data_IF_930180552967
#
_entry.id   IF_930180552967
#
_cell.length_a   1.000
_cell.length_b   1.000
_cell.length_c   1.000
_cell.angle_alpha   90.00
_cell.angle_beta   90.00
_cell.angle_gamma   90.00
#
_symmetry.space_group_name_H-M   'P 1'
#
loop_
_entity.id
_entity.type
_entity.pdbx_description
1 polymer ?
#
# COMPACT_ATOMS: atom_id res chain seq x y z
N UNK A 1 -24.73 -0.94 -7.17
CA UNK A 1 -23.89 -0.47 -6.19
C UNK A 1 -24.49 -0.54 -4.72
N UNK A 2 -23.46 -1.09 -3.56
CA UNK A 2 -23.99 -1.11 -2.30
C UNK A 2 -23.67 0.21 -1.81
N UNK A 3 -24.03 1.62 -1.09
CA UNK A 3 -23.92 2.84 -0.57
C UNK A 3 -23.70 2.43 1.15
N UNK A 4 -22.44 2.79 2.07
CA UNK A 4 -22.27 2.24 3.26
C UNK A 4 -21.73 3.65 4.17
N UNK A 5 -22.15 3.52 5.39
CA UNK A 5 -21.73 4.13 6.01
C UNK A 5 -22.40 5.76 6.07
N UNK A 6 -21.51 7.00 6.11
CA UNK A 6 -21.96 8.70 5.81
C UNK A 6 -22.63 8.94 4.59
N UNK A 7 -24.07 8.10 4.40
CA UNK A 7 -24.55 8.84 3.38
C UNK A 7 -26.15 9.47 3.86
N UNK A 8 -26.21 10.15 3.04
CA UNK A 8 -27.85 10.43 3.84
C UNK A 8 -28.62 8.95 3.72
N UNK A 9 -28.97 8.71 2.73
CA UNK A 9 -29.63 7.22 2.59
C UNK A 9 -29.01 6.48 2.05
N UNK A 10 -28.36 5.22 2.99
CA UNK A 10 -27.46 3.93 2.84
C UNK A 10 -28.38 2.84 2.18
N UNK A 11 -27.91 2.05 1.32
CA UNK A 11 -28.28 0.95 0.76
C UNK A 11 -28.17 0.09 -0.54
N UNK A 12 -28.84 -0.27 -1.26
CA UNK A 12 -28.47 -0.82 -2.99
C UNK A 12 -28.99 -0.22 -3.69
N UNK A 13 -28.35 0.36 -4.45
CA UNK A 13 -28.81 1.09 -5.81
C UNK A 13 -28.54 0.81 -7.02
N UNK A 14 -29.64 0.81 -7.94
CA UNK A 14 -29.74 0.05 -9.18
C UNK A 14 -28.72 0.86 -10.33
N UNK A 15 -27.76 0.45 -10.78
CA UNK A 15 -26.28 1.28 -11.68
C UNK A 15 -26.90 0.94 -12.95
N UNK A 16 -27.27 2.15 -13.83
CA UNK A 16 -27.29 2.35 -15.16
C UNK A 16 -26.25 2.03 -15.92
N UNK A 17 -25.91 1.10 -17.10
CA UNK A 17 -24.65 1.08 -18.30
C UNK A 17 -24.56 2.79 -18.53
N UNK A 18 -23.26 2.81 -18.57
CA UNK A 18 -22.68 4.33 -18.17
C UNK A 18 -22.59 5.12 -17.27
N UNK A 19 -23.21 4.99 -16.29
CA UNK A 19 -24.02 5.64 -14.35
C UNK A 19 -22.26 5.82 -13.89
N UNK A 20 -22.21 7.00 -13.61
CA UNK A 20 -21.07 7.76 -12.64
C UNK A 20 -21.47 7.69 -11.42
N UNK A 21 -20.29 7.75 -10.51
CA UNK A 21 -20.24 7.56 -8.90
C UNK A 21 -20.95 8.75 -8.41
N UNK A 22 -21.23 9.85 -9.22
CA UNK A 22 -21.15 11.26 -8.76
C UNK A 22 -22.80 10.98 -8.69
N UNK A 23 -23.63 11.05 -9.99
CA UNK A 23 -25.16 10.10 -9.77
C UNK A 23 -25.87 9.54 -8.74
N UNK A 24 -24.98 8.07 -8.57
CA UNK A 24 -25.53 7.59 -7.38
C UNK A 24 -25.54 8.39 -6.08
N UNK A 25 -24.30 9.04 -5.72
CA UNK A 25 -23.98 9.53 -4.63
C UNK A 25 -25.56 11.07 -4.58
N UNK A 26 -26.05 11.76 -5.54
CA UNK A 26 -26.89 12.35 -5.45
C UNK A 26 -28.09 12.03 -5.16
N UNK A 27 -28.36 10.61 -5.76
CA UNK A 27 -29.36 9.66 -5.82
C UNK A 27 -29.65 9.46 -4.38
N UNK A 28 -28.71 8.80 -3.78
CA UNK A 28 -28.44 8.69 -2.33
C UNK A 28 -28.60 10.13 -1.32
N UNK A 29 -29.34 11.25 -1.69
CA UNK A 29 -29.31 12.35 -1.08
C UNK A 29 -28.31 12.95 -0.92
N UNK A 30 -27.02 12.73 -1.52
CA UNK A 30 -25.30 13.31 -0.90
C UNK A 30 -24.93 12.61 0.41
N UNK A 31 -24.10 13.11 0.96
CA UNK A 31 -22.65 12.85 2.31
C UNK A 31 -23.77 13.16 3.27
N UNK A 32 -23.44 12.63 4.51
CA UNK A 32 -23.80 13.59 5.62
C UNK A 32 -22.95 14.57 6.06
N UNK A 33 -23.06 15.45 7.07
CA UNK A 33 -22.13 16.53 7.38
C UNK A 33 -20.96 16.11 8.19
N UNK A 34 -20.88 15.10 8.45
CA UNK A 34 -20.33 14.16 9.33
C UNK A 34 -19.10 13.37 8.48
N UNK A 35 -19.61 13.12 7.24
CA UNK A 35 -19.06 11.94 6.07
C UNK A 35 -17.16 12.97 5.43
N UNK A 36 -16.04 11.58 5.35
CA UNK A 36 -15.10 11.98 5.19
C UNK A 36 -14.66 11.20 3.69
N UNK A 37 -15.19 11.63 2.46
CA UNK A 37 -14.64 11.15 1.46
C UNK A 37 -13.53 11.05 1.02
N UNK A 38 -12.44 11.90 2.01
CA UNK A 38 -11.00 11.30 1.97
C UNK A 38 -10.54 10.00 2.05
N UNK A 39 -11.55 9.29 3.13
CA UNK A 39 -11.31 7.77 3.44
C UNK A 39 -12.58 6.73 3.20
N UNK A 40 -12.55 7.45 1.87
CA UNK A 40 -13.45 6.09 1.21
C UNK A 40 -12.96 5.04 0.87
N UNK A 41 -13.41 3.79 1.25
CA UNK A 41 -13.04 2.78 1.01
C UNK A 41 -14.58 2.31 -0.57
N UNK A 42 -13.93 2.12 -1.46
CA UNK A 42 -14.23 1.00 -2.55
C UNK A 42 -13.87 -0.33 -2.83
N UNK A 43 -14.52 -0.88 -2.98
CA UNK A 43 -14.13 -2.39 -3.55
C UNK A 43 -15.05 -3.00 -4.91
N UNK A 44 -14.30 -3.67 -5.83
CA UNK A 44 -14.76 -3.92 -7.22
C UNK A 44 -14.27 -5.19 -6.98
N UNK A 45 -15.50 -6.01 -7.60
CA UNK A 45 -15.52 -7.74 -7.90
C UNK A 45 -14.17 -8.12 -8.79
N UNK A 46 -14.12 -7.06 -10.02
CA UNK A 46 -13.22 -7.13 -11.42
C UNK A 46 -12.24 -6.89 -10.60
N UNK A 47 -11.66 -5.88 -10.14
CA UNK A 47 -10.36 -5.75 -9.16
C UNK A 47 -9.77 -7.01 -8.27
N UNK A 48 -11.07 -7.41 -7.43
CA UNK A 48 -10.64 -8.19 -6.46
C UNK A 48 -9.99 -9.49 -7.42
N UNK A 49 -10.48 -10.16 -8.52
CA UNK A 49 -10.35 -11.32 -9.65
C UNK A 49 -8.80 -10.73 -10.08
N UNK A 50 -8.67 -9.64 -10.12
CA UNK A 50 -6.98 -8.99 -11.20
C UNK A 50 -6.15 -8.67 -10.00
N UNK A 51 -6.70 -8.69 -9.03
CA UNK A 51 -5.24 -8.79 -7.64
C UNK A 51 -5.40 -10.20 -7.27
N UNK A 52 -6.20 -10.91 -7.26
CA UNK A 52 -6.12 -12.85 -7.30
C UNK A 52 -5.34 -13.30 -7.59
N UNK A 53 -5.41 -13.46 -9.17
CA UNK A 53 -4.41 -13.49 -10.40
C UNK A 53 -3.07 -12.87 -10.33
N UNK A 54 -2.72 -11.75 -9.98
CA UNK A 54 -1.62 -11.51 -9.54
C UNK A 54 -0.70 -11.88 -8.77
N UNK A 55 -1.46 -11.95 -7.35
CA UNK A 55 -0.59 -12.77 -6.06
C UNK A 55 -0.40 -13.98 -6.40
N UNK A 56 -1.50 -14.70 -7.19
CA UNK A 56 -0.98 -16.39 -8.21
C UNK A 56 -0.21 -16.25 -9.15
N UNK A 57 0.09 -15.23 -9.73
CA UNK A 57 1.46 -15.36 -10.42
C UNK A 57 2.62 -14.90 -10.02
N UNK A 58 2.88 -14.33 -9.10
CA UNK A 58 3.83 -13.62 -7.73
C UNK A 58 4.16 -15.14 -7.12
N UNK A 59 3.14 -16.14 -6.62
CA UNK A 59 3.33 -17.32 -6.23
C UNK A 59 4.77 -18.37 -7.04
N UNK A 60 3.67 -18.53 -8.65
CA UNK A 60 4.05 -19.32 -9.55
C UNK A 60 5.67 -18.73 -9.89
N UNK A 61 6.01 -16.98 -9.76
CA UNK A 61 7.23 -16.83 -10.56
C UNK A 61 8.14 -17.01 -9.58
N UNK A 62 8.23 -17.00 -8.10
CA UNK A 62 8.82 -17.17 -7.14
C UNK A 62 8.74 -18.93 -6.94
N UNK A 63 8.42 -19.87 -7.15
CA UNK A 63 8.37 -20.61 -7.47
C UNK A 63 9.35 -21.16 -8.47
N UNK A 64 8.98 -20.94 -9.66
CA UNK A 64 9.65 -21.28 -11.27
C UNK A 64 11.32 -21.00 -10.38
N UNK A 65 11.17 -19.00 -9.88
CA UNK A 65 12.54 -19.01 -9.26
C UNK A 65 13.47 -19.65 -8.93
N UNK A 66 12.84 -20.62 -8.04
CA UNK A 66 13.64 -21.58 -6.91
C UNK A 66 13.95 -22.71 -7.64
N UNK A 67 13.06 -23.40 -8.67
CA UNK A 67 13.18 -24.73 -9.46
C UNK A 67 14.71 -24.21 -10.11
N UNK A 68 14.45 -22.90 -11.34
CA UNK A 68 15.48 -22.36 -11.81
C UNK A 68 17.04 -22.84 -11.00
N UNK A 69 17.21 -22.03 -10.17
CA UNK A 69 18.40 -21.62 -9.02
C UNK A 69 19.06 -23.53 -8.31
N UNK A 70 17.87 -24.35 -8.03
CA UNK A 70 18.30 -25.76 -8.05
C UNK A 70 19.02 -26.46 -8.85
N UNK A 71 17.88 -26.07 -10.22
CA UNK A 71 18.17 -27.03 -11.68
C UNK A 71 19.59 -26.65 -12.27
N UNK A 72 19.52 -24.99 -11.69
CA UNK A 72 20.93 -24.55 -12.59
C UNK A 72 22.42 -25.22 -12.35
N UNK A 73 22.29 -26.13 -10.96
CA UNK A 73 23.69 -26.90 -10.35
C UNK A 73 24.55 -25.96 -10.01
N UNK A 74 24.17 -24.67 -9.45
CA UNK A 74 25.56 -24.03 -9.23
C UNK A 74 25.20 -23.75 -7.14
N UNK A 75 23.85 -24.69 -6.97
CA UNK A 75 23.80 -23.85 -5.20
C UNK A 75 23.83 -25.02 -4.43
N UNK A 76 25.27 -25.97 -4.36
CA UNK A 76 24.92 -27.20 -2.87
C UNK A 76 24.78 -26.21 -2.03
N UNK A 77 23.74 -26.89 -1.23
CA UNK A 77 23.44 -26.90 0.66
C UNK A 77 22.24 -25.86 0.54
N UNK A 78 21.45 -25.57 -0.43
CA UNK A 78 19.93 -25.06 0.32
C UNK A 78 19.65 -26.06 1.28
N UNK A 79 19.40 -25.32 2.42
CA UNK A 79 19.41 -26.57 3.44
C UNK A 79 17.24 -25.94 3.77
N UNK A 80 16.66 -27.23 3.83
CA UNK A 80 15.83 -27.43 3.72
C UNK A 80 14.59 -26.36 4.86
N UNK A 81 14.70 -26.16 5.56
CA UNK A 81 15.28 -24.50 7.00
C UNK A 81 15.34 -23.78 6.37
N UNK A 82 15.82 -23.42 4.72
CA UNK A 82 16.04 -21.67 4.37
C UNK A 82 14.89 -21.47 3.19
N UNK A 83 14.32 -22.87 3.12
CA UNK A 83 12.89 -23.12 1.95
C UNK A 83 11.64 -22.81 2.76
N UNK A 84 12.08 -22.93 3.70
CA UNK A 84 9.82 -22.89 4.88
C UNK A 84 9.88 -21.49 4.62
N UNK A 85 10.11 -20.43 5.22
CA UNK A 85 9.58 -19.33 5.17
C UNK A 85 9.24 -19.00 3.60
N UNK A 86 9.99 -19.15 2.61
CA UNK A 86 9.78 -19.21 1.03
C UNK A 86 8.05 -20.21 0.71
N UNK A 87 8.51 -21.32 0.78
CA UNK A 87 7.08 -21.76 0.84
C UNK A 87 5.59 -21.19 1.78
N UNK A 88 5.59 -20.93 2.91
CA UNK A 88 5.03 -20.43 3.19
C UNK A 88 4.83 -18.96 2.98
N UNK A 89 5.40 -18.37 2.32
CA UNK A 89 5.23 -16.88 1.60
C UNK A 89 4.59 -17.41 0.31
N UNK A 90 4.67 -18.52 -0.66
CA UNK A 90 4.26 -18.91 -1.44
C UNK A 90 2.79 -19.60 -0.80
N UNK A 91 2.37 -19.91 -0.44
CA UNK A 91 1.21 -20.15 0.43
C UNK A 91 -0.01 -19.42 0.61
N UNK A 92 0.55 -18.18 1.35
CA UNK A 92 -0.24 -17.50 1.64
C UNK A 92 -0.44 -16.02 0.43
N UNK A 93 0.59 -16.25 -0.30
CA UNK A 93 0.12 -15.52 -1.88
C UNK A 93 -1.27 -16.29 -2.56
N UNK A 94 -0.97 -17.49 -2.58
CA UNK A 94 -2.04 -18.30 -3.19
C UNK A 94 -3.32 -18.44 -2.20
N UNK A 95 -2.94 -18.44 -1.16
CA UNK A 95 -4.37 -17.96 -0.46
C UNK A 95 -5.14 -16.69 0.21
N UNK A 96 -4.19 -15.94 -0.03
CA UNK A 96 -4.77 -14.04 0.00
C UNK A 96 -6.38 -14.17 -0.70
N UNK A 97 -7.69 -13.63 -0.46
CA UNK A 97 -8.29 -13.22 -0.83
C UNK A 97 -8.35 -11.48 -0.52
N UNK A 98 -8.33 -11.12 -1.72
CA UNK A 98 -7.98 -9.59 -2.21
C UNK A 98 -9.70 -9.29 -2.15
N UNK A 99 -9.97 -7.93 -1.71
CA UNK A 99 -11.33 -7.45 -1.40
C UNK A 99 -11.35 -6.30 -2.67
N UNK A 100 -10.90 -6.32 -3.89
CA UNK A 100 -10.57 -5.28 -4.86
C UNK A 100 -10.62 -4.39 -4.46
N UNK A 101 -9.83 -3.48 -3.54
CA UNK A 101 -10.09 -2.33 -3.11
C UNK A 101 -9.49 -1.32 -4.29
N UNK A 102 -9.94 0.15 -4.62
CA UNK A 102 -9.85 1.05 -5.64
C UNK A 102 -9.59 1.74 -5.10
N UNK A 103 -8.66 2.69 -5.55
CA UNK A 103 -8.43 4.38 -5.15
C UNK A 103 -9.22 5.16 -5.87
N UNK A 104 -10.04 5.80 -5.19
CA UNK A 104 -10.81 6.91 -6.22
C UNK A 104 -11.10 8.19 -5.39
N UNK A 105 -11.27 9.39 -6.19
CA UNK A 105 -11.99 10.43 -5.70
C UNK A 105 -13.77 10.16 -5.18
N UNK A 106 -13.65 10.49 -4.30
CA UNK A 106 -14.89 10.14 -3.60
C UNK A 106 -16.08 11.40 -2.87
N UNK A 107 -14.71 12.28 -3.31
CA UNK A 107 -15.48 14.03 -2.89
C UNK A 107 -16.22 14.46 -4.03
N UNK A 108 -17.63 14.92 -4.00
CA UNK A 108 -18.29 15.53 -4.94
C UNK A 108 -17.84 16.74 -4.90
N UNK A 109 -17.49 17.55 -4.56
CA UNK A 109 -16.91 18.71 -4.81
C UNK A 109 -15.83 18.85 -5.87
N UNK A 110 -15.06 18.17 -5.66
CA UNK A 110 -13.44 17.98 -6.84
C UNK A 110 -13.85 17.17 -8.05
N UNK A 111 -14.85 16.04 -7.77
CA UNK A 111 -15.09 15.30 -8.92
C UNK A 111 -16.16 16.33 -9.78
N UNK A 112 -16.69 17.41 -9.25
CA UNK A 112 -17.80 18.13 -10.01
C UNK A 112 -16.43 19.31 -10.79
N UNK A 113 -15.09 19.47 -9.83
CA UNK A 113 -13.84 20.49 -10.37
C UNK A 113 -13.28 19.81 -11.73
N UNK A 114 -13.48 18.69 -11.32
CA UNK A 114 -12.72 17.61 -12.11
C UNK A 114 -13.64 16.31 -12.71
N UNK A 115 -13.79 16.28 -13.34
CA UNK A 115 -14.90 15.59 -13.75
C UNK A 115 -14.31 13.65 -14.21
N UNK A 116 -13.23 14.27 -14.97
CA UNK A 116 -12.16 12.97 -15.61
C UNK A 116 -11.67 12.15 -14.17
N UNK A 117 -12.12 12.31 -12.70
CA UNK A 117 -12.44 11.79 -11.51
C UNK A 117 -13.49 11.07 -11.46
N UNK A 118 -14.07 11.33 -12.08
CA UNK A 118 -15.87 10.65 -11.66
C UNK A 118 -15.88 9.51 -12.02
N UNK A 119 -16.03 8.11 -11.43
CA UNK A 119 -15.37 7.09 -11.44
C UNK A 119 -17.18 6.24 -12.41
N UNK A 120 -17.01 5.62 -13.21
CA UNK A 120 -17.74 4.89 -14.19
C UNK A 120 -18.19 3.46 -13.08
N UNK A 121 -19.18 3.32 -12.68
CA UNK A 121 -19.58 2.32 -11.98
C UNK A 121 -19.55 0.66 -12.42
N UNK A 122 -19.53 -0.55 -11.81
CA UNK A 122 -19.75 -1.75 -12.76
C UNK A 122 -20.91 -2.37 -11.38
N UNK A 123 -21.99 -3.12 -11.52
CA UNK A 123 -22.16 -4.44 -10.86
C UNK A 123 -21.42 -4.56 -9.81
N UNK A 124 -22.08 -5.02 -8.43
CA UNK A 124 -21.23 -5.37 -7.04
C UNK A 124 -20.28 -4.32 -6.67
N UNK A 125 -20.07 -3.23 -6.97
CA UNK A 125 -19.40 -1.83 -6.46
C UNK A 125 -20.08 -1.95 -5.34
N UNK A 126 -18.80 -1.78 -4.36
CA UNK A 126 -19.28 -1.52 -3.23
C UNK A 126 -18.76 -0.12 -2.13
N UNK A 127 -18.97 1.04 -1.95
CA UNK A 127 -18.72 2.36 -1.45
C UNK A 127 -18.83 2.37 -0.22
N UNK A 128 -17.98 2.34 0.91
CA UNK A 128 -18.11 3.16 2.43
C UNK A 128 -17.47 4.10 2.66
N UNK A 129 -18.16 5.08 2.86
CA UNK A 129 -17.63 6.68 3.39
C UNK A 129 -17.96 6.39 4.99
N UNK A 130 -16.35 6.73 5.32
CA UNK A 130 -16.50 6.63 7.17
C UNK A 130 -17.17 8.23 7.39
N UNK A 131 -17.00 8.40 8.73
CA UNK A 131 -16.90 9.59 9.72
C UNK A 131 -15.74 10.02 9.53
N UNK A 132 -15.49 11.45 9.62
CA UNK A 132 -14.34 11.96 9.68
C UNK A 132 -13.59 11.36 11.04
N UNK A 133 -12.67 10.99 11.27
CA UNK A 133 -11.54 10.66 12.10
C UNK A 133 -11.31 11.47 12.74
N UNK A 134 -10.38 11.98 13.94
CA UNK A 134 -9.93 13.19 14.75
C UNK A 134 -8.71 12.82 14.90
N UNK A 135 -7.97 12.08 14.45
CA UNK A 135 -6.44 11.12 14.85
C UNK A 135 -5.69 10.70 13.62
N UNK A 136 -4.63 10.47 14.33
CA UNK A 136 -3.30 9.35 13.73
C UNK A 136 -3.11 8.84 14.42
N UNK A 137 -2.25 8.20 13.82
CA UNK A 137 -1.68 6.45 14.08
C UNK A 137 -0.85 6.94 13.59
N UNK A 138 0.38 5.42 14.84
CA UNK A 138 1.91 5.67 14.24
C UNK A 138 2.11 4.59 14.61
N UNK A 139 2.98 3.53 13.87
CA UNK A 139 3.21 2.29 13.48
C UNK A 139 4.66 1.98 13.45
N UNK A 140 5.29 0.84 13.51
CA UNK A 140 6.84 0.23 12.93
C UNK A 140 7.23 0.90 14.02
N UNK A 141 8.65 0.68 13.39
CA UNK A 141 10.16 0.97 14.33
C UNK A 141 9.94 2.30 15.32
N UNK A 142 9.21 2.64 15.79
CA UNK A 142 8.92 3.64 17.20
C UNK A 142 9.05 3.35 18.64
N UNK A 143 9.04 3.77 19.70
CA UNK A 143 9.74 3.24 20.62
C UNK A 143 8.11 2.67 21.09
N UNK A 144 6.91 3.65 21.59
CA UNK A 144 6.19 2.96 21.56
C UNK A 144 4.93 3.35 20.64
N UNK A 145 4.41 2.42 19.48
CA UNK A 145 3.20 2.61 18.49
C UNK A 145 2.22 3.09 19.57
N UNK A 146 1.36 4.29 18.37
CA UNK A 146 0.08 4.77 19.74
C UNK A 146 -0.72 5.76 18.42
N UNK A 147 -2.22 6.02 18.90
CA UNK A 147 -2.88 6.81 17.76
C UNK A 147 -2.80 8.20 19.15
N UNK A 148 -2.95 9.36 18.18
CA UNK A 148 -2.52 10.41 18.81
C UNK A 148 -3.97 11.62 17.99
N UNK A 149 -4.56 12.65 18.92
CA UNK A 149 -5.51 13.46 18.13
C UNK A 149 -4.98 14.19 16.76
N UNK A 150 -5.34 14.79 16.14
CA UNK A 150 -4.71 15.40 15.00
C UNK A 150 -5.59 16.53 15.54
N UNK A 151 -4.14 17.58 14.99
CA UNK A 151 -3.51 18.93 15.09
C UNK A 151 -3.15 19.15 13.85
N UNK A 152 -3.88 20.20 13.57
CA UNK A 152 -3.90 20.50 11.53
C UNK A 152 -2.41 21.62 11.68
N UNK A 153 -2.24 20.94 11.09
CA UNK A 153 -0.33 22.04 10.64
C UNK A 153 0.81 21.34 11.55
N UNK A 154 0.19 20.36 12.32
CA UNK A 154 1.81 19.60 13.04
C UNK A 154 2.26 19.02 11.80
N UNK A 155 3.26 18.55 12.06
CA UNK A 155 4.12 17.61 10.99
C UNK A 155 4.34 15.93 12.04
N UNK A 156 4.27 15.19 10.56
CA UNK A 156 4.80 13.77 11.17
C UNK A 156 5.93 13.83 11.90
N UNK A 157 6.43 14.51 12.26
CA UNK A 157 8.22 14.45 13.27
C UNK A 157 7.44 14.35 14.33
N UNK A 158 6.38 15.05 14.99
CA UNK A 158 6.05 15.55 15.84
C UNK A 158 4.80 14.35 16.64
N UNK A 159 4.25 13.95 15.80
CA UNK A 159 3.47 12.74 16.01
C UNK A 159 4.75 11.27 16.72
N UNK A 160 5.55 11.26 15.61
CA UNK A 160 6.31 9.72 16.21
C UNK A 160 7.23 10.56 17.13
N UNK A 161 7.55 11.54 17.76
CA UNK A 161 8.24 12.21 19.28
C UNK A 161 7.30 11.75 19.86
N UNK A 162 6.02 12.30 19.62
CA UNK A 162 4.83 11.99 21.09
C UNK A 162 4.90 10.21 20.86
N UNK A 163 5.05 9.34 19.86
CA UNK A 163 5.11 8.26 20.10
C UNK A 163 6.96 7.89 20.52
N UNK A 164 7.04 8.14 21.63
CA UNK A 164 8.60 8.43 22.20
C UNK A 164 9.47 8.35 20.81
N UNK A 165 9.48 8.63 20.05
CA UNK A 165 10.77 8.59 19.12
C UNK A 165 10.81 7.22 18.12
N UNK A 166 12.25 7.52 17.52
CA UNK A 166 12.42 6.83 16.88
C UNK A 166 13.00 4.93 17.40
N UNK A 167 13.11 3.86 17.22
CA UNK A 167 13.47 2.99 17.91
C UNK A 167 15.28 2.88 16.76
N UNK A 168 16.31 2.35 17.12
CA UNK A 168 17.67 2.56 16.50
C UNK A 168 17.68 1.34 15.17
N UNK A 169 16.58 0.78 15.55
CA UNK A 169 16.54 0.03 14.21
C UNK A 169 15.20 0.45 12.99
N UNK A 170 14.93 1.91 13.36
CA UNK A 170 14.11 2.30 12.24
C UNK A 170 14.79 2.99 11.20
N UNK A 171 14.22 3.03 9.64
CA UNK A 171 14.63 3.29 9.02
C UNK A 171 13.98 4.87 8.70
N UNK A 172 14.45 5.78 8.80
CA UNK A 172 14.56 7.16 8.90
C UNK A 172 14.41 8.08 7.92
N UNK A 173 14.76 7.23 6.47
CA UNK A 173 14.73 7.85 5.25
C UNK A 173 13.49 7.07 4.16
N UNK A 174 13.15 5.96 4.46
CA UNK A 174 11.97 5.09 4.45
C UNK A 174 10.49 5.29 5.18
N UNK A 175 10.61 6.46 5.13
CA UNK A 175 9.06 6.68 6.47
C UNK A 175 7.89 6.75 4.93
N UNK A 176 6.75 6.46 5.11
CA UNK A 176 5.49 6.62 4.21
C UNK A 176 4.52 6.73 5.03
N UNK A 177 3.35 7.49 4.50
CA UNK A 177 1.90 7.78 5.04
C UNK A 177 0.93 6.80 4.50
N UNK A 178 0.16 5.78 4.85
CA UNK A 178 -0.69 5.29 4.73
C UNK A 178 -1.97 6.27 4.77
N UNK A 179 -2.55 6.88 4.21
CA UNK A 179 -3.89 8.02 3.93
C UNK A 179 -5.08 6.94 4.28
N UNK A 180 -6.09 7.59 4.66
CA UNK A 180 -7.39 7.05 5.06
C UNK A 180 -7.58 6.26 3.98
N UNK A 181 -8.25 6.82 2.74
CA UNK A 181 -8.49 5.92 1.31
C UNK A 181 -7.71 4.87 1.35
N UNK A 182 -6.42 4.66 2.27
CA UNK A 182 -5.24 3.21 1.51
C UNK A 182 -3.84 3.61 0.12
N UNK A 183 -4.12 4.84 0.05
CA UNK A 183 -3.06 5.42 -0.50
C UNK A 183 -1.86 5.60 -0.20
N UNK A 184 -0.64 4.82 -0.65
CA UNK A 184 0.68 5.13 0.46
C UNK A 184 1.10 6.28 -0.26
N UNK A 185 2.19 7.29 0.23
CA UNK A 185 2.91 8.51 0.16
C UNK A 185 4.01 8.18 0.90
N UNK A 186 5.08 8.48 0.27
CA UNK A 186 6.41 8.93 0.68
C UNK A 186 6.65 9.59 1.52
N UNK A 187 7.19 9.65 2.74
CA UNK A 187 7.54 10.81 3.60
C UNK A 187 9.12 11.13 3.63
N UNK A 188 9.77 11.63 2.26
CA UNK A 188 11.52 11.60 2.05
C UNK A 188 11.79 12.77 3.33
N UNK A 189 12.20 12.25 4.40
CA UNK A 189 13.05 12.71 5.28
C UNK A 189 14.13 14.30 4.76
N UNK A 190 14.39 14.06 3.36
CA UNK A 190 15.08 14.80 2.75
C UNK A 190 14.26 16.35 2.11
N UNK A 191 12.97 15.76 1.79
CA UNK A 191 12.01 17.08 2.09
C UNK A 191 11.71 17.61 3.00
N UNK A 192 11.62 16.85 4.34
CA UNK A 192 10.92 17.36 5.52
C UNK A 192 12.22 19.03 5.94
N UNK A 193 13.35 18.07 5.95
CA UNK A 193 14.74 19.42 6.37
C UNK A 193 14.65 20.53 5.63
N UNK A 194 14.22 20.02 4.33
CA UNK A 194 14.53 21.71 3.41
C UNK A 194 13.74 22.76 2.79
N UNK A 195 12.58 23.00 4.28
CA UNK A 195 11.56 23.65 3.67
C UNK A 195 10.89 24.02 2.82
N UNK A 196 10.46 22.89 2.26
CA UNK A 196 9.66 22.62 1.17
C UNK A 196 8.56 22.03 1.77
N UNK A 197 7.18 22.11 1.31
CA UNK A 197 5.69 21.94 1.42
C UNK A 197 6.15 20.81 2.49
N UNK A 198 5.48 20.44 3.67
CA UNK A 198 5.60 19.85 4.34
C UNK A 198 3.95 19.01 3.92
N UNK A 199 4.09 17.37 3.51
CA UNK A 199 2.89 16.55 3.16
C UNK A 199 1.70 16.95 4.19
N UNK A 200 0.88 17.43 3.42
CA UNK A 200 0.09 17.63 4.34
C UNK A 200 -0.66 15.82 5.05
N UNK A 201 -0.71 16.49 6.49
CA UNK A 201 -1.49 15.11 6.72
C UNK A 201 -3.04 15.50 7.17
N UNK A 202 -3.53 14.19 6.59
CA UNK A 202 -4.78 14.03 6.93
C UNK A 202 -5.13 13.26 7.93
N UNK A 203 -6.37 13.43 8.63
CA UNK A 203 -7.01 13.01 9.75
C UNK A 203 -7.13 11.26 9.49
N UNK A 204 -7.25 10.39 10.43
CA UNK A 204 -7.10 9.02 9.99
C UNK A 204 -5.70 8.21 9.36
N UNK A 205 -4.87 9.21 8.56
CA UNK A 205 -3.63 8.76 8.82
C UNK A 205 -2.82 7.94 9.32
N UNK A 206 -2.34 6.52 9.23
CA UNK A 206 -0.79 6.52 9.45
C UNK A 206 0.27 6.39 8.76
N UNK A 207 1.29 6.91 10.04
CA UNK A 207 2.63 7.44 9.76
C UNK A 207 3.27 6.00 10.12
N UNK A 208 3.74 5.24 8.97
CA UNK A 208 4.58 4.22 9.13
C UNK A 208 5.93 4.00 9.30
N UNK A 209 6.52 3.95 10.14
CA UNK A 209 8.11 3.84 10.54
C UNK A 209 8.84 2.43 10.03
N UNK A 210 9.65 1.61 8.82
CA UNK A 210 9.76 0.92 8.55
C UNK A 210 11.03 0.90 9.56
N UNK A 211 11.35 -0.41 9.14
CA UNK A 211 12.91 -1.03 9.70
C UNK A 211 14.11 -1.00 8.74
N UNK A 212 14.79 -0.31 9.12
CA UNK A 212 16.23 0.31 8.47
C UNK A 212 16.58 -1.32 7.81
N UNK A 213 16.36 -1.51 6.44
CA UNK A 213 17.42 -2.71 6.06
C UNK A 213 18.74 -2.52 6.08
N UNK A 214 19.57 -2.15 6.90
CA UNK A 214 20.59 -2.18 7.11
C UNK A 214 21.34 -3.33 6.36
N UNK A 215 22.35 -3.18 5.31
CA UNK A 215 22.25 -4.30 4.24
C UNK A 215 22.64 -5.55 5.43
N UNK A 216 21.99 -6.94 5.42
CA UNK A 216 22.38 -8.26 5.42
C UNK A 216 24.16 -7.96 5.22
N UNK A 217 24.25 -7.77 6.57
CA UNK A 217 26.34 -7.77 6.68
C UNK A 217 26.94 -8.47 5.52
N UNK A 218 26.93 -7.62 4.17
CA UNK A 218 27.33 -8.26 3.03
C UNK A 218 29.08 -9.10 3.03
N UNK A 219 29.76 -8.55 4.32
CA UNK A 219 31.22 -8.75 4.53
C UNK A 219 31.20 -10.37 4.81
N UNK A 220 29.68 -10.99 5.69
CA UNK A 220 29.74 -12.10 5.89
C UNK A 220 29.46 -13.36 4.52
N UNK A 221 28.51 -12.36 3.87
CA UNK A 221 28.03 -13.31 2.42
C UNK A 221 29.40 -13.35 1.17
N UNK A 222 30.13 -12.69 1.13
CA UNK A 222 31.35 -12.15 0.25
C UNK A 222 32.06 -13.77 0.03
N UNK A 223 31.82 -14.24 0.98
CA UNK A 223 32.68 -16.19 0.42
C UNK A 223 31.39 -16.78 0.35
N UNK A 224 30.43 -16.07 -0.38
CA UNK A 224 29.25 -16.89 -0.76
C UNK A 224 28.76 -16.40 -2.17
N UNK A 225 28.29 -14.81 -2.02
CA UNK A 225 28.07 -14.32 -3.57
C UNK A 225 29.00 -13.86 -4.60
N UNK A 226 30.13 -13.85 -4.28
CA UNK A 226 31.05 -13.32 -5.18
C UNK A 226 31.48 -14.16 -6.46
N UNK A 227 31.23 -15.02 -6.71
CA UNK A 227 31.24 -16.00 -7.64
C UNK A 227 29.81 -15.96 -8.56
N UNK A 228 28.46 -16.01 -8.01
CA UNK A 228 27.51 -15.72 -9.10
C UNK A 228 27.19 -14.09 -9.57
N UNK A 229 28.24 -13.00 -8.67
CA UNK A 229 27.93 -11.66 -9.92
C UNK A 229 28.89 -11.78 -10.67
N UNK A 230 29.74 -12.49 -10.41
CA UNK A 230 30.99 -12.30 -11.18
C UNK A 230 30.70 -13.13 -12.99
N UNK A 231 29.57 -14.21 -12.97
CA UNK A 231 29.02 -14.61 -14.04
C UNK A 231 27.97 -13.73 -15.01
N UNK A 232 26.81 -13.31 -14.00
CA UNK A 232 25.99 -12.32 -14.74
C UNK A 232 26.76 -11.01 -15.37
N UNK A 233 27.86 -10.76 -14.84
CA UNK A 233 28.46 -9.72 -16.10
C UNK A 233 29.31 -10.03 -17.06
N UNK A 234 29.37 -11.21 -17.23
CA UNK A 234 30.19 -12.07 -18.47
C UNK A 234 29.16 -12.10 -19.41
N UNK A 235 28.02 -12.34 -19.17
CA UNK A 235 27.40 -12.60 -20.21
C UNK A 235 26.66 -11.44 -20.60
N UNK A 236 26.54 -10.49 -19.96
CA UNK A 236 25.83 -9.00 -20.28
C UNK A 236 26.96 -8.43 -21.22
N UNK A 237 27.98 -8.74 -21.01
CA UNK A 237 29.23 -8.37 -22.11
C UNK A 237 29.61 -8.76 -23.36
N UNK A 238 28.83 -10.24 -23.58
CA UNK A 238 29.32 -10.91 -24.15
C UNK A 238 28.18 -10.93 -25.46
N UNK A 239 26.40 -9.85 -24.81
CA UNK A 239 25.25 -10.00 -25.98
C UNK A 239 25.83 -8.52 -26.77
N UNK A 240 26.90 -7.99 -26.48
CA UNK A 240 27.04 -6.84 -26.71
C UNK A 240 28.15 -6.68 -27.62
N UNK A 241 28.62 -7.96 -27.88
CA UNK A 241 29.58 -8.30 -28.90
C UNK A 241 29.73 -9.26 -29.86
N UNK A 242 27.77 -9.33 -30.31
CA UNK A 242 27.69 -9.67 -31.71
C UNK A 242 26.66 -8.86 -32.20
#
# INVERSE_FOLDING_TARGET
IELRGEFKFTGFYSVSSGERLSSVIRRAGGLTENAYPLGAAFTRESVAIRQKLSFERSADFIEQSIADTLLSGNVEGISIEAMAPISNLIERLRQIEPQGRLIIQSDPYLIKENPELDLLLQDGDVLFIPKRPNSITVVGEVRTPSTHTFISGNKSTEYILSSGGFKDSADKDGLFLLLPNGESRELTARRLYKGKKSVDLLPGSTIVVPRDPRPFDWLGMTQTITPILANAAIEIATITAL
#
